data_IF_146121022650
#
_entry.id   IF_146121022650
#
_cell.length_a   1.000
_cell.length_b   1.000
_cell.length_c   1.000
_cell.angle_alpha   90.00
_cell.angle_beta   90.00
_cell.angle_gamma   90.00
#
_symmetry.space_group_name_H-M   'P 1'
#
loop_
_entity.id
_entity.type
_entity.pdbx_description
1 polymer ?
#
# COMPACT_ATOMS: atom_id res chain seq x y z
N UNK A 1 -12.89 -0.22 -15.87
CA UNK A 1 -11.60 -1.26 -15.80
C UNK A 1 -11.49 -0.50 -13.91
N UNK A 2 -11.25 -1.92 -13.45
CA UNK A 2 -11.64 -1.80 -12.12
C UNK A 2 -9.61 -2.06 -12.06
N UNK A 3 -9.25 -0.75 -10.92
CA UNK A 3 -7.99 -0.82 -9.96
C UNK A 3 -7.86 -2.16 -9.09
N UNK A 4 -6.93 -2.99 -8.50
CA UNK A 4 -6.61 -2.98 -7.02
C UNK A 4 -5.32 -2.72 -6.36
N UNK A 5 -5.13 -2.50 -5.30
CA UNK A 5 -3.79 -2.15 -4.82
C UNK A 5 -3.91 -3.67 -4.11
N UNK A 6 -2.48 -3.85 -3.62
CA UNK A 6 -2.16 -5.26 -3.03
C UNK A 6 -1.69 -5.21 -1.66
N UNK A 7 -1.19 -4.60 -0.84
CA UNK A 7 -0.65 -4.62 0.41
C UNK A 7 -1.73 -3.98 1.14
N UNK A 8 -2.01 -4.91 2.04
CA UNK A 8 -3.40 -4.31 3.23
C UNK A 8 -5.16 -4.43 2.48
N UNK A 9 -4.47 -4.93 1.05
CA UNK A 9 -5.42 -4.84 0.06
C UNK A 9 -6.06 -6.17 -0.29
N UNK A 10 -5.05 -7.57 -0.62
CA UNK A 10 -5.19 -8.69 -1.61
C UNK A 10 -4.15 -9.23 -0.07
N UNK A 11 -3.50 -8.89 0.47
CA UNK A 11 -2.92 -10.00 1.55
C UNK A 11 -2.27 -8.56 2.29
N UNK A 12 -1.98 -9.20 3.97
CA UNK A 12 -1.26 -9.00 4.94
C UNK A 12 0.12 -7.86 4.26
N UNK A 13 0.29 -7.32 5.09
CA UNK A 13 1.82 -6.49 5.15
C UNK A 13 1.87 -5.59 6.13
N UNK A 14 1.33 -4.72 6.51
CA UNK A 14 1.57 -3.44 7.34
C UNK A 14 1.66 -4.33 8.40
N UNK A 15 1.27 -5.44 9.38
CA UNK A 15 1.56 -6.38 10.54
C UNK A 15 2.76 -6.43 10.63
N UNK A 16 3.66 -7.08 9.41
CA UNK A 16 4.86 -7.27 9.41
C UNK A 16 5.83 -5.88 9.56
N UNK A 17 5.35 -4.95 8.85
CA UNK A 17 6.28 -3.91 9.01
C UNK A 17 6.20 -3.38 11.19
N UNK A 18 5.33 -3.69 11.01
CA UNK A 18 5.11 -3.50 12.74
C UNK A 18 5.58 -4.07 13.76
N UNK A 19 5.23 -5.45 13.22
CA UNK A 19 6.53 -6.49 14.12
C UNK A 19 7.88 -6.08 13.86
N UNK A 20 8.40 -5.76 12.57
CA UNK A 20 9.62 -5.32 12.40
C UNK A 20 10.06 -4.17 12.89
N UNK A 21 9.22 -3.13 13.39
CA UNK A 21 9.30 -2.28 14.28
C UNK A 21 9.81 -1.74 15.75
N UNK A 22 8.77 -2.89 16.09
CA UNK A 22 8.81 -3.06 17.65
C UNK A 22 10.11 -4.36 17.79
N UNK A 23 10.40 -5.18 16.77
CA UNK A 23 12.00 -5.40 17.34
C UNK A 23 13.22 -4.35 16.90
N UNK A 24 13.10 -3.58 16.29
CA UNK A 24 13.95 -2.56 15.91
C UNK A 24 13.75 -1.76 17.12
N UNK A 25 12.67 -1.18 17.85
CA UNK A 25 12.72 -0.50 19.13
C UNK A 25 13.34 -1.47 20.24
N UNK A 26 13.22 -3.03 20.04
CA UNK A 26 14.07 -3.51 20.90
C UNK A 26 15.78 -3.92 20.83
N UNK A 27 16.36 -3.95 19.92
CA UNK A 27 17.52 -3.40 19.36
C UNK A 27 17.89 -2.55 19.89
N UNK A 28 17.39 -0.94 19.71
CA UNK A 28 17.89 0.25 19.49
C UNK A 28 17.73 0.66 21.64
N UNK A 29 16.34 -0.13 22.10
CA UNK A 29 16.72 0.11 23.30
C UNK A 29 17.39 -0.65 24.11
N UNK A 30 18.63 -1.49 23.78
CA UNK A 30 20.06 -1.77 24.88
C UNK A 30 20.66 -0.78 24.84
N UNK A 31 21.07 0.58 24.03
CA UNK A 31 21.83 1.55 23.81
C UNK A 31 21.53 3.11 24.75
N UNK A 32 19.92 2.91 24.89
CA UNK A 32 19.33 3.74 24.98
C UNK A 32 18.12 3.45 26.16
N UNK A 33 17.68 4.95 26.69
CA UNK A 33 16.52 4.88 27.63
C UNK A 33 15.03 4.88 26.63
N UNK A 34 14.41 3.81 26.62
CA UNK A 34 12.97 4.21 25.85
C UNK A 34 12.21 5.57 26.44
N UNK A 35 12.74 5.68 27.83
CA UNK A 35 12.00 6.90 28.50
C UNK A 35 12.29 8.00 28.11
N UNK A 36 13.31 8.48 27.10
CA UNK A 36 13.98 9.23 27.37
C UNK A 36 14.27 9.63 25.50
N UNK A 37 14.38 8.29 24.61
CA UNK A 37 14.28 8.61 23.50
C UNK A 37 12.38 8.09 22.70
N UNK A 38 11.86 8.65 21.49
CA UNK A 38 10.98 8.21 20.99
C UNK A 38 11.74 7.86 19.65
N UNK A 39 12.28 6.43 20.12
CA UNK A 39 12.78 5.70 19.10
C UNK A 39 11.84 5.40 17.69
N UNK A 40 10.77 4.92 17.58
CA UNK A 40 9.91 5.12 16.34
C UNK A 40 9.58 6.36 15.64
N UNK A 41 9.23 7.76 16.76
CA UNK A 41 9.08 8.97 15.65
C UNK A 41 10.62 9.09 15.05
N UNK A 42 11.30 8.98 15.82
CA UNK A 42 13.12 9.23 15.23
C UNK A 42 13.50 8.29 13.55
N UNK A 43 12.76 7.18 13.78
CA UNK A 43 12.82 6.36 13.03
C UNK A 43 11.57 6.75 11.25
N UNK A 44 10.74 7.02 11.78
CA UNK A 44 9.37 7.16 11.00
C UNK A 44 10.21 9.23 10.36
N UNK A 45 10.53 9.75 11.08
CA UNK A 45 11.49 10.83 10.59
C UNK A 45 12.34 10.78 9.45
N UNK A 46 13.10 9.71 9.46
CA UNK A 46 14.72 9.06 8.65
C UNK A 46 13.57 8.81 8.08
N UNK A 47 12.54 7.44 7.60
CA UNK A 47 11.91 6.85 6.66
C UNK A 47 11.72 8.34 5.51
N UNK A 48 10.49 8.60 6.31
CA UNK A 48 9.86 9.86 5.43
C UNK A 48 10.90 11.10 4.72
N UNK A 49 12.31 11.22 5.26
CA UNK A 49 13.31 11.91 4.37
C UNK A 49 13.61 10.79 2.92
N UNK A 50 14.45 9.76 3.79
CA UNK A 50 14.65 9.02 2.41
C UNK A 50 13.35 8.03 1.66
N UNK A 51 12.52 8.47 1.60
CA UNK A 51 11.54 7.82 0.29
C UNK A 51 12.16 8.49 -0.96
N UNK A 52 12.50 9.65 -0.97
CA UNK A 52 12.61 10.09 -2.21
C UNK A 52 13.86 9.35 -2.78
N UNK A 53 14.82 9.19 -1.64
CA UNK A 53 16.37 8.43 -2.07
C UNK A 53 16.45 7.02 -2.06
N UNK A 54 15.45 6.41 -1.75
CA UNK A 54 15.66 4.85 -1.36
C UNK A 54 14.59 4.48 -2.04
N UNK A 55 13.05 4.93 -2.04
CA UNK A 55 11.86 4.39 -2.58
C UNK A 55 11.01 3.65 -1.02
N UNK A 56 9.66 3.38 -1.53
CA UNK A 56 8.62 2.63 -0.39
C UNK A 56 9.93 1.21 -0.14
N UNK A 57 9.33 0.19 0.64
CA UNK A 57 9.44 -1.18 0.68
C UNK A 57 10.52 -1.55 1.90
N UNK A 58 10.42 -2.66 2.00
CA UNK A 58 11.78 -3.27 2.72
C UNK A 58 12.84 -2.53 2.72
N UNK A 59 13.60 -2.89 1.50
CA UNK A 59 15.07 -2.44 1.63
C UNK A 59 14.74 -1.06 2.28
N UNK A 60 14.45 0.35 1.76
CA UNK A 60 14.46 1.31 2.17
C UNK A 60 14.19 2.13 3.78
N UNK A 61 12.93 0.89 4.01
CA UNK A 61 13.06 1.15 5.67
C UNK A 61 14.38 0.19 6.37
N UNK A 62 14.58 -0.97 5.85
CA UNK A 62 16.09 -1.62 6.73
C UNK A 62 17.32 -0.27 6.44
N UNK A 63 17.78 0.25 5.32
CA UNK A 63 18.50 1.55 5.09
C UNK A 63 17.78 2.52 6.33
N UNK A 64 16.94 3.39 6.10
CA UNK A 64 16.14 4.02 7.26
C UNK A 64 16.65 3.38 8.99
N UNK A 65 16.27 2.07 9.11
CA UNK A 65 16.58 1.46 10.49
C UNK A 65 18.15 1.44 10.80
N UNK A 66 19.09 1.07 9.92
CA UNK A 66 20.27 1.60 10.27
C UNK A 66 20.82 2.79 10.15
N UNK A 67 20.28 3.67 9.38
CA UNK A 67 20.88 5.34 9.96
C UNK A 67 20.05 5.46 11.02
N UNK A 68 19.22 5.32 11.05
CA UNK A 68 18.28 5.88 12.57
C UNK A 68 18.95 5.32 13.94
N UNK A 69 19.39 4.26 14.05
CA UNK A 69 19.97 3.57 14.94
C UNK A 69 21.55 4.07 15.15
N UNK A 70 22.17 4.12 14.16
CA UNK A 70 23.86 5.02 14.29
C UNK A 70 23.10 6.38 14.78
N UNK A 71 22.27 7.13 14.39
CA UNK A 71 21.96 8.31 14.95
C UNK A 71 21.78 8.52 16.39
N UNK A 72 20.54 7.71 16.48
CA UNK A 72 20.18 7.61 17.98
C UNK A 72 21.33 7.00 19.06
N UNK A 73 21.63 6.46 18.65
CA UNK A 73 22.54 5.28 19.53
C UNK A 73 24.56 6.12 20.16
N UNK A 74 23.73 7.31 19.08
CA UNK A 74 25.80 8.37 18.53
C UNK A 74 26.85 7.46 18.05
N UNK A 75 26.36 6.42 17.21
CA UNK A 75 27.52 5.44 17.16
C UNK A 75 27.80 3.77 17.63
N UNK A 76 27.30 4.19 18.80
CA UNK A 76 27.82 3.15 19.69
C UNK A 76 27.08 1.70 19.51
N UNK A 77 25.85 1.64 18.20
CA UNK A 77 25.08 0.32 17.85
C UNK A 77 26.21 -0.62 17.98
N UNK A 78 26.36 -1.69 17.76
CA UNK A 78 27.03 -2.92 17.60
C UNK A 78 26.60 -3.71 16.20
N UNK A 79 28.16 -3.84 15.30
CA UNK A 79 27.97 -4.70 14.16
C UNK A 79 26.85 -5.62 14.09
N UNK A 80 26.99 -6.60 14.74
CA UNK A 80 26.01 -7.73 15.39
C UNK A 80 24.76 -7.44 15.35
N UNK A 81 24.11 -6.05 16.05
CA UNK A 81 22.82 -5.43 16.19
C UNK A 81 22.38 -4.81 14.69
N UNK A 82 23.64 -4.38 14.22
CA UNK A 82 23.21 -3.85 12.70
C UNK A 82 23.33 -5.06 11.95
N UNK A 83 23.32 -6.22 11.83
CA UNK A 83 23.39 -7.52 11.40
C UNK A 83 22.42 -7.87 11.58
N UNK A 84 21.75 -7.73 12.74
CA UNK A 84 20.31 -8.21 12.98
C UNK A 84 19.05 -7.99 12.54
N UNK A 85 19.72 -6.44 12.24
CA UNK A 85 18.55 -5.60 11.31
C UNK A 85 18.21 -6.31 10.10
N UNK A 86 19.48 -6.13 9.30
CA UNK A 86 19.62 -6.65 7.69
C UNK A 86 18.64 -8.21 8.12
N UNK A 87 19.18 -9.28 9.16
CA UNK A 87 18.59 -10.22 9.01
C UNK A 87 17.17 -10.49 8.92
N UNK A 88 16.57 -9.20 9.66
CA UNK A 88 14.96 -8.97 10.34
C UNK A 88 14.46 -8.98 8.75
N UNK A 89 14.92 -8.10 8.08
CA UNK A 89 14.73 -7.44 6.62
C UNK A 89 14.72 -8.53 5.71
N UNK A 90 15.63 -9.61 5.74
CA UNK A 90 15.59 -10.50 4.79
C UNK A 90 14.43 -11.58 4.95
N UNK A 91 14.07 -11.94 6.25
CA UNK A 91 13.21 -12.56 7.04
C UNK A 91 11.52 -12.06 6.59
N UNK A 92 11.74 -10.65 6.68
CA UNK A 92 10.50 -9.76 5.93
C UNK A 92 10.05 -9.91 4.32
N UNK A 93 11.67 -9.89 3.29
CA UNK A 93 11.39 -10.03 2.19
C UNK A 93 10.94 -11.34 2.03
N UNK A 94 11.22 -12.49 2.87
CA UNK A 94 10.99 -13.99 2.34
C UNK A 94 9.42 -14.28 2.76
N UNK A 95 9.04 -13.61 3.78
CA UNK A 95 7.33 -13.87 4.71
C UNK A 95 6.62 -14.31 2.91
N UNK A 96 5.53 -15.69 3.76
CA UNK A 96 4.88 -16.40 2.27
C UNK A 96 4.16 -14.93 2.51
N UNK A 97 2.91 -14.81 1.81
CA UNK A 97 2.07 -14.35 1.04
C UNK A 97 0.80 -14.78 1.94
N UNK A 98 0.38 -13.74 2.35
CA UNK A 98 -1.32 -14.14 3.43
C UNK A 98 -2.30 -13.33 2.55
N UNK A 99 -3.05 -13.96 1.66
CA UNK A 99 -4.25 -13.75 1.50
C UNK A 99 -5.31 -13.35 2.60
N UNK A 100 -6.19 -11.66 2.30
CA UNK A 100 -7.10 -11.74 3.43
C UNK A 100 -8.12 -12.47 3.29
N UNK A 101 -9.23 -13.03 4.29
CA UNK A 101 -10.03 -13.73 3.89
C UNK A 101 -10.99 -13.65 3.13
N UNK A 102 -11.53 -13.85 2.26
CA UNK A 102 -12.56 -13.51 1.11
C UNK A 102 -12.06 -12.88 0.04
N UNK A 103 -10.79 -12.65 0.19
CA UNK A 103 -10.08 -11.31 -0.82
C UNK A 103 -10.25 -12.16 -2.35
N UNK A 104 -9.86 -13.29 -2.93
CA UNK A 104 -9.59 -14.63 -3.77
C UNK A 104 -11.07 -14.17 -4.31
N UNK A 105 -11.85 -14.86 -3.66
CA UNK A 105 -13.24 -15.08 -4.12
C UNK A 105 -14.04 -13.49 -4.57
N UNK A 106 -13.83 -12.88 -3.97
CA UNK A 106 -14.34 -11.33 -4.16
C UNK A 106 -13.71 -10.90 -5.15
N UNK A 107 -12.22 -10.88 -5.81
CA UNK A 107 -11.39 -10.53 -7.07
C UNK A 107 -12.11 -11.57 -8.56
N UNK A 108 -12.64 -12.59 -7.91
CA UNK A 108 -12.76 -13.49 -9.00
C UNK A 108 -14.18 -13.08 -9.86
N UNK A 109 -15.22 -12.67 -8.78
CA UNK A 109 -16.35 -12.30 -8.72
C UNK A 109 -16.66 -10.81 -9.63
N UNK A 110 -15.34 -10.22 -8.99
CA UNK A 110 -15.18 -8.60 -9.58
C UNK A 110 -14.72 -9.04 -11.13
N UNK A 111 -13.90 -9.96 -11.47
CA UNK A 111 -13.02 -9.79 -12.82
C UNK A 111 -14.27 -10.96 -13.72
N UNK A 112 -15.00 -11.08 -13.29
CA UNK A 112 -16.45 -11.84 -13.99
C UNK A 112 -16.78 -10.91 -15.15
N UNK A 113 -17.20 -9.61 -14.56
CA UNK A 113 -18.10 -8.74 -14.98
C UNK A 113 -16.69 -7.80 -15.66
N UNK A 114 -15.48 -7.24 -15.12
CA UNK A 114 -15.09 -6.44 -15.14
C UNK A 114 -13.72 -6.81 -15.79
N UNK A 115 -12.58 -5.93 -16.63
CA UNK A 115 -11.31 -6.31 -16.62
C UNK A 115 -10.78 -5.63 -15.38
N UNK A 116 -9.86 -6.14 -14.94
CA UNK A 116 -9.19 -5.80 -13.79
C UNK A 116 -7.67 -5.72 -13.66
N UNK A 117 -7.21 -5.09 -13.15
CA UNK A 117 -5.57 -4.38 -13.15
C UNK A 117 -5.10 -4.48 -11.22
N UNK A 118 -3.83 -4.99 -11.59
CA UNK A 118 -3.30 -4.35 -10.23
C UNK A 118 -2.05 -3.09 -10.33
N UNK A 119 -2.55 -2.72 -9.19
CA UNK A 119 -1.58 -1.27 -9.28
C UNK A 119 -0.94 -1.29 -7.59
N UNK A 120 0.19 -1.69 -7.65
CA UNK A 120 1.05 -1.28 -5.98
C UNK A 120 2.26 -0.38 -5.95
N UNK A 121 2.77 -0.24 -5.01
CA UNK A 121 4.20 0.58 -4.70
C UNK A 121 4.73 -0.37 -4.28
N UNK A 122 6.14 0.16 -4.32
CA UNK A 122 6.99 0.05 -3.62
C UNK A 122 8.22 -0.99 -4.19
N UNK A 123 9.33 -1.79 -3.45
CA UNK A 123 10.26 -2.62 -4.42
C UNK A 123 9.89 -3.56 -5.57
N UNK A 124 10.20 -3.38 -6.43
CA UNK A 124 10.08 -3.71 -7.86
C UNK A 124 9.86 -5.56 -7.42
N UNK A 125 11.36 -6.04 -7.02
CA UNK A 125 11.12 -7.46 -7.10
C UNK A 125 10.73 -8.09 -5.94
N UNK A 126 10.29 -7.32 -4.67
CA UNK A 126 9.52 -7.91 -3.56
C UNK A 126 7.93 -7.62 -4.11
N UNK A 127 7.43 -6.57 -4.96
CA UNK A 127 5.96 -6.40 -5.26
C UNK A 127 5.88 -7.91 -6.62
N UNK A 128 6.62 -8.03 -7.29
CA UNK A 128 7.01 -8.82 -8.12
C UNK A 128 6.60 -10.66 -7.73
N UNK A 129 7.67 -10.30 -7.03
CA UNK A 129 7.51 -12.04 -5.87
C UNK A 129 6.28 -12.29 -5.19
N UNK A 130 5.56 -11.21 -4.60
CA UNK A 130 4.56 -11.55 -3.73
C UNK A 130 3.18 -11.64 -4.87
N UNK A 131 3.27 -10.77 -5.96
CA UNK A 131 2.28 -11.09 -6.79
C UNK A 131 2.33 -12.38 -7.33
N UNK A 132 3.56 -13.05 -7.49
CA UNK A 132 4.12 -14.15 -7.93
C UNK A 132 2.83 -15.35 -7.25
N UNK A 133 3.63 -15.04 -5.70
CA UNK A 133 3.17 -16.09 -5.00
C UNK A 133 1.69 -16.33 -4.26
N UNK A 134 1.19 -15.08 -4.69
CA UNK A 134 -0.70 -14.54 -3.95
C UNK A 134 -0.67 -15.87 -4.74
N UNK A 135 -0.93 -16.05 -5.65
CA UNK A 135 -1.55 -16.98 -6.97
C UNK A 135 -2.93 -16.33 -7.62
N UNK A 136 -2.60 -15.31 -7.51
CA UNK A 136 -4.10 -14.08 -8.35
C UNK A 136 -3.27 -13.43 -9.29
N UNK A 137 -1.84 -14.01 -9.89
CA UNK A 137 -1.74 -13.22 -10.78
C UNK A 137 -2.50 -13.32 -12.65
N UNK A 138 -2.60 -14.14 -12.48
CA UNK A 138 -3.96 -14.60 -13.48
C UNK A 138 -5.13 -13.48 -14.10
N UNK A 139 -5.59 -13.81 -12.87
CA UNK A 139 -6.39 -12.83 -13.06
C UNK A 139 -6.72 -11.24 -13.29
N UNK A 140 -5.47 -10.81 -13.31
CA UNK A 140 -5.04 -9.40 -13.73
C UNK A 140 -4.85 -9.17 -14.85
N UNK A 141 -4.89 -8.41 -15.81
CA UNK A 141 -4.78 -7.91 -16.66
C UNK A 141 -3.63 -7.74 -17.38
N UNK A 142 -3.25 -6.90 -16.46
CA UNK A 142 -2.12 -5.92 -16.04
C UNK A 142 -1.75 -5.64 -14.74
N UNK A 143 -0.21 -5.78 -14.56
CA UNK A 143 0.58 -5.92 -12.83
C UNK A 143 1.28 -4.48 -13.49
N UNK A 144 1.29 -3.25 -12.35
CA UNK A 144 2.15 -2.08 -12.36
C UNK A 144 2.33 -1.92 -11.22
N UNK A 145 3.42 -2.09 -11.33
CA UNK A 145 4.52 -1.71 -9.75
C UNK A 145 5.03 0.00 -10.14
N UNK A 146 4.64 0.76 -9.41
CA UNK A 146 5.07 2.20 -9.58
C UNK A 146 5.64 2.57 -8.23
N UNK A 147 6.30 3.89 -8.39
CA UNK A 147 7.25 4.49 -7.21
C UNK A 147 6.29 5.32 -6.59
N UNK A 148 5.46 5.91 -7.33
CA UNK A 148 4.40 6.37 -6.75
C UNK A 148 3.17 6.21 -6.89
N UNK A 149 1.94 6.24 -6.09
CA UNK A 149 0.61 6.53 -6.45
C UNK A 149 0.05 8.12 -6.29
N UNK A 150 0.44 8.41 -7.33
CA UNK A 150 -0.29 10.46 -6.97
C UNK A 150 -0.75 10.78 -8.55
N UNK A 151 -1.31 11.39 -8.71
CA UNK A 151 -2.47 11.69 -9.93
C UNK A 151 -1.69 11.83 -11.14
N UNK A 152 -0.41 12.17 -11.13
CA UNK A 152 0.36 12.19 -12.71
C UNK A 152 0.49 10.49 -13.00
N UNK A 153 0.56 9.62 -11.98
CA UNK A 153 1.06 8.12 -12.38
C UNK A 153 -0.22 7.86 -12.76
N UNK A 154 -1.27 7.90 -11.87
CA UNK A 154 -2.81 7.32 -12.32
C UNK A 154 -3.08 8.23 -13.99
N UNK A 155 -3.28 9.47 -14.14
CA UNK A 155 -3.23 9.81 -15.15
C UNK A 155 -1.90 8.83 -16.76
N UNK A 156 -0.77 9.27 -16.34
CA UNK A 156 -0.13 8.25 -16.89
C UNK A 156 -0.52 6.75 -17.42
N UNK A 157 -1.07 5.94 -16.38
CA UNK A 157 -1.36 4.81 -16.55
C UNK A 157 -3.15 4.82 -17.07
N UNK A 158 -3.54 5.79 -16.92
CA UNK A 158 -5.33 5.74 -17.89
C UNK A 158 -4.84 6.01 -18.93
N UNK A 159 -3.85 6.71 -19.36
CA UNK A 159 -3.68 6.68 -21.09
C UNK A 159 -3.09 5.92 -21.56
N UNK A 160 -2.10 5.03 -20.90
CA UNK A 160 -1.41 3.62 -21.21
C UNK A 160 -2.43 2.29 -21.54
N UNK A 161 -3.88 2.58 -20.81
CA UNK A 161 -4.90 1.74 -21.17
C UNK A 161 -5.83 1.95 -21.50
N UNK A 162 -5.79 2.98 -22.31
CA UNK A 162 -6.55 3.85 -23.23
C UNK A 162 -7.76 4.06 -23.03
N UNK A 163 -7.96 4.78 -21.66
CA UNK A 163 -9.47 4.64 -20.94
C UNK A 163 -9.54 6.74 -20.32
N UNK A 164 -10.63 6.69 -20.34
CA UNK A 164 -10.69 7.90 -19.58
C UNK A 164 -11.16 8.00 -18.11
N UNK A 165 -10.65 8.66 -17.23
CA UNK A 165 -10.79 8.63 -15.42
C UNK A 165 -12.36 8.37 -15.12
N UNK A 166 -13.42 8.75 -15.79
CA UNK A 166 -14.83 8.51 -15.70
C UNK A 166 -14.62 7.22 -15.73
N UNK A 167 -14.33 5.97 -16.39
CA UNK A 167 -14.29 4.71 -16.57
C UNK A 167 -13.47 3.75 -15.92
N UNK A 168 -12.81 4.04 -14.85
CA UNK A 168 -11.87 3.50 -14.26
C UNK A 168 -12.16 3.82 -12.27
N UNK A 169 -12.51 2.30 -11.85
CA UNK A 169 -12.46 2.64 -10.45
C UNK A 169 -11.32 2.32 -9.67
N UNK A 170 -10.67 2.64 -8.55
CA UNK A 170 -9.46 2.31 -7.91
C UNK A 170 -10.15 1.57 -6.25
N UNK A 171 -9.95 0.36 -6.05
CA UNK A 171 -9.97 -0.41 -5.01
C UNK A 171 -8.90 -0.47 -4.19
N UNK A 172 -8.79 0.07 -2.85
CA UNK A 172 -7.58 0.10 -2.29
C UNK A 172 -7.81 0.54 -0.20
N UNK A 173 -6.91 0.07 0.57
CA UNK A 173 -7.04 0.94 1.61
C UNK A 173 -6.39 1.96 2.26
N UNK A 174 -5.52 2.51 1.38
CA UNK A 174 -5.57 3.60 0.97
C UNK A 174 -6.05 5.09 0.89
N UNK A 175 -6.57 5.73 1.66
CA UNK A 175 -7.41 7.29 1.16
C UNK A 175 -6.34 8.28 -0.13
N UNK A 176 -5.18 8.19 1.07
CA UNK A 176 -4.02 9.05 0.16
C UNK A 176 -3.67 8.37 -1.42
N UNK A 177 -2.93 7.00 -1.08
CA UNK A 177 -2.79 6.62 -2.49
C UNK A 177 -3.63 5.84 -3.35
N UNK A 178 -4.67 5.64 -2.73
CA UNK A 178 -5.62 4.46 -3.66
C UNK A 178 -6.68 5.79 -4.37
N UNK A 179 -7.39 6.18 -3.60
CA UNK A 179 -8.89 7.09 -3.33
C UNK A 179 -8.70 8.28 -4.03
N UNK A 180 -8.04 9.19 -2.96
CA UNK A 180 -7.95 10.69 -3.40
C UNK A 180 -7.39 11.03 -4.82
N UNK A 181 -6.20 10.33 -5.25
CA UNK A 181 -5.58 10.50 -6.22
C UNK A 181 -6.46 10.36 -7.63
N UNK A 182 -7.19 9.03 -8.35
CA UNK A 182 -8.19 8.88 -8.72
C UNK A 182 -9.12 9.27 -8.99
N UNK A 183 -10.15 9.85 -7.50
CA UNK A 183 -11.17 10.64 -7.41
C UNK A 183 -10.68 12.53 -8.16
N UNK A 184 -9.24 12.73 -7.59
CA UNK A 184 -8.92 14.04 -8.56
C UNK A 184 -9.41 14.58 -9.94
N UNK A 185 -9.21 13.16 -10.47
CA UNK A 185 -8.83 12.86 -11.98
C UNK A 185 -10.17 12.51 -12.61
N UNK A 186 -11.46 12.58 -12.03
CA UNK A 186 -12.32 12.13 -12.21
C UNK A 186 -12.90 10.46 -11.90
N UNK A 187 -12.16 9.87 -11.97
CA UNK A 187 -12.24 8.37 -10.93
C UNK A 187 -13.07 8.19 -10.26
N UNK A 188 -13.56 7.18 -9.91
CA UNK A 188 -14.29 6.55 -8.54
C UNK A 188 -13.11 5.68 -7.83
N UNK A 189 -14.18 5.44 -6.27
CA UNK A 189 -13.26 4.44 -5.71
C UNK A 189 -13.98 3.76 -4.75
N UNK A 190 -13.54 2.69 -4.05
CA UNK A 190 -13.55 1.68 -3.09
C UNK A 190 -12.90 1.83 -1.92
N UNK A 191 -12.76 2.46 -0.86
CA UNK A 191 -12.28 2.02 -0.13
C UNK A 191 -12.25 1.09 1.05
N UNK A 192 -11.28 -0.03 1.10
CA UNK A 192 -11.41 -1.03 2.02
C UNK A 192 -10.13 -0.66 3.04
N UNK A 193 -10.72 0.06 4.32
CA UNK A 193 -9.68 0.49 5.37
C UNK A 193 -9.15 -1.12 6.00
N UNK A 194 -7.82 -1.05 6.22
CA UNK A 194 -7.05 -2.21 6.79
C UNK A 194 -6.94 -1.98 7.91
N UNK A 195 -6.99 -2.49 8.89
CA UNK A 195 -6.92 -2.61 10.97
C UNK A 195 -6.19 -1.64 11.21
N UNK A 196 -4.77 -1.69 10.41
CA UNK A 196 -3.33 -0.47 10.66
C UNK A 196 -2.99 0.09 9.41
N UNK A 197 -2.84 1.02 9.29
CA UNK A 197 -2.34 1.84 8.42
C UNK A 197 -1.22 2.43 8.52
N UNK A 198 -0.19 2.42 7.83
CA UNK A 198 0.97 3.32 8.24
C UNK A 198 0.70 4.63 8.29
N UNK A 199 1.09 5.60 9.08
CA UNK A 199 1.37 6.96 9.63
C UNK A 199 1.64 7.95 8.42
N UNK A 200 1.98 7.40 7.52
CA UNK A 200 2.08 8.07 6.22
C UNK A 200 1.45 8.02 4.90
N UNK A 201 0.22 7.22 5.31
CA UNK A 201 -0.84 6.95 4.23
C UNK A 201 -2.56 7.49 5.28
N UNK A 202 -2.44 7.83 6.50
CA UNK A 202 -3.67 8.37 6.75
C UNK A 202 -4.38 9.29 6.54
N UNK A 203 -2.94 10.76 6.53
CA UNK A 203 -2.93 12.24 5.99
C UNK A 203 -4.01 12.42 4.83
N UNK A 204 -5.25 11.61 3.92
CA UNK A 204 -6.03 12.22 2.97
C UNK A 204 -7.87 12.85 3.48
N UNK A 205 -7.61 13.70 2.82
CA UNK A 205 -9.46 14.77 3.13
C UNK A 205 -9.90 14.69 1.97
N UNK A 206 -10.94 13.40 1.64
CA UNK A 206 -11.83 13.68 0.83
C UNK A 206 -12.57 14.81 0.81
N UNK A 207 -12.86 15.64 -0.40
CA UNK A 207 -13.65 16.48 -0.48
C UNK A 207 -14.99 15.76 -1.20
N UNK A 208 -16.03 16.74 -0.06
CA UNK A 208 -17.28 16.63 0.32
C UNK A 208 -17.93 16.40 -0.91
N UNK A 209 -17.93 17.36 -2.44
CA UNK A 209 -17.83 16.91 -3.73
C UNK A 209 -17.60 15.48 -4.55
N UNK A 210 -16.63 15.31 -4.02
CA UNK A 210 -16.00 13.69 -4.36
C UNK A 210 -16.68 12.37 -3.72
N UNK A 211 -17.49 12.75 -2.36
CA UNK A 211 -17.53 11.46 -1.85
C UNK A 211 -18.71 10.98 -2.20
N UNK A 212 -19.56 11.23 -3.17
CA UNK A 212 -20.62 10.97 -4.36
C UNK A 212 -19.95 9.57 -5.21
N UNK A 213 -18.68 9.77 -5.37
CA UNK A 213 -17.36 8.78 -6.40
C UNK A 213 -17.12 7.73 -5.64
N UNK A 214 -17.36 7.65 -4.67
CA UNK A 214 -16.57 6.71 -3.35
C UNK A 214 -17.75 6.09 -2.67
N UNK A 215 -17.23 4.82 -2.34
CA UNK A 215 -17.68 3.89 -0.91
C UNK A 215 -17.06 3.58 -0.07
N UNK A 216 -17.61 3.01 1.34
CA UNK A 216 -16.34 2.76 1.93
C UNK A 216 -17.06 1.08 2.28
N UNK A 217 -16.03 0.22 2.06
CA UNK A 217 -16.53 -1.51 2.47
C UNK A 217 -15.83 -1.77 3.53
N UNK A 218 -15.98 -2.71 4.64
CA UNK A 218 -15.52 -3.23 5.91
C UNK A 218 -14.77 -4.41 5.60
N UNK A 219 -15.61 -5.30 4.79
CA UNK A 219 -14.98 -6.21 3.90
C UNK A 219 -14.69 -6.99 2.70
N UNK A 220 -13.81 -7.53 2.07
CA UNK A 220 -14.29 -8.31 0.35
C UNK A 220 -15.41 -8.62 0.24
N UNK A 221 -16.28 -9.56 0.96
CA UNK A 221 -17.15 -10.20 0.02
C UNK A 221 -18.20 -8.87 -0.17
N UNK A 222 -18.20 -7.70 0.48
CA UNK A 222 -19.20 -6.39 -0.60
C UNK A 222 -18.59 -5.82 -1.43
N UNK A 223 -17.20 -5.79 -2.28
CA UNK A 223 -16.73 -5.62 -3.02
C UNK A 223 -17.56 -5.65 -4.32
N UNK A 224 -17.56 -7.18 -4.88
CA UNK A 224 -18.20 -7.32 -5.85
C UNK A 224 -20.17 -6.25 -6.53
N UNK A 225 -20.70 -5.64 -5.09
CA UNK A 225 -21.97 -5.42 -5.08
C UNK A 225 -21.33 -3.57 -4.87
N UNK A 226 -20.56 -3.38 -4.23
CA UNK A 226 -19.46 -2.23 -4.24
C UNK A 226 -19.53 -1.84 -5.29
N UNK A 227 -18.59 -2.22 -6.31
CA UNK A 227 -18.50 -1.95 -7.74
C UNK A 227 -19.01 -1.95 -8.65
N UNK A 228 -20.19 -2.69 -8.71
CA UNK A 228 -21.91 -2.75 -9.70
C UNK A 228 -22.42 -1.82 -9.41
N UNK A 229 -22.45 -1.06 -8.02
CA UNK A 229 -22.98 0.40 -7.49
C UNK A 229 -22.42 1.54 -8.22
N UNK A 230 -21.59 1.08 -8.42
CA UNK A 230 -20.47 2.61 -8.33
C UNK A 230 -19.99 2.82 -10.02
N UNK A 231 -20.19 1.29 -10.60
CA UNK A 231 -20.05 1.32 -12.17
C UNK A 231 -21.40 1.64 -12.86
N UNK A 232 -22.54 1.07 -12.21
CA UNK A 232 -23.59 1.94 -12.62
C UNK A 232 -23.78 3.32 -12.69
N UNK A 233 -23.74 3.64 -11.61
CA UNK A 233 -23.54 5.96 -11.50
C UNK A 233 -22.83 6.33 -12.54
N UNK A 234 -21.27 5.46 -12.80
CA UNK A 234 -20.14 5.61 -13.62
C UNK A 234 -21.05 6.02 -15.04
N UNK A 235 -22.06 4.82 -15.49
CA UNK A 235 -22.79 4.58 -16.60
C UNK A 235 -23.48 6.20 -16.66
N UNK A 236 -24.64 6.25 -15.50
CA UNK A 236 -25.51 7.24 -15.89
C UNK A 236 -25.12 8.47 -16.02
N UNK A 237 -23.85 9.05 -15.43
CA UNK A 237 -23.02 9.85 -15.19
C UNK A 237 -22.42 10.83 -16.53
N UNK A 238 -22.43 9.68 -17.43
CA UNK A 238 -22.10 10.04 -18.95
C UNK A 238 -23.09 9.94 -19.95
N UNK A 239 -24.34 9.76 -19.37
CA UNK A 239 -25.35 10.04 -20.34
C UNK A 239 -26.07 11.42 -20.46
N UNK A 240 -26.03 12.20 -19.02
CA UNK A 240 -26.15 13.48 -18.83
C UNK A 240 -25.48 14.54 -19.58
#
# INVERSE_FOLDING_TARGET
MIGFDADDTLWRSQDYFDDAQAEFERIVGRYVDLADVRVLDALYAVETANIAVFGYGVKGMTLSMIESATQITGGRIAALDLHRIVEMAKGLLRHPVELLPGIRQAVEAVAADFEVVLITKGDLFHQEAKVRDSGLSDLFRRIEIVSEKDPPTYARLLTEFDIEAGQFLMIGNSLRSDIAPVLALGGWGVHMPYRTTWAHETEAKIDAELDARMCVVAEPEALPDAVATLAARASASRAD
#
